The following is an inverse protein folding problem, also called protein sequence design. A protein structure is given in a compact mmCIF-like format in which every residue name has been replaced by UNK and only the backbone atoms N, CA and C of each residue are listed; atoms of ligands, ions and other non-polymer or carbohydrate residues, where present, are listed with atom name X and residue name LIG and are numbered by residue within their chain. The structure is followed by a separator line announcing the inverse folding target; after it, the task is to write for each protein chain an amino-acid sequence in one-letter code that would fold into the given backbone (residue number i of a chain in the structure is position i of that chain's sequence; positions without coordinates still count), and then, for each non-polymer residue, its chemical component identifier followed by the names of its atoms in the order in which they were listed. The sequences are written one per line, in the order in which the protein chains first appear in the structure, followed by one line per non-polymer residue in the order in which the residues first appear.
data_IF_532784133311
#
_entry.id   IF_532784133311
#
_cell.length_a   1.000
_cell.length_b   1.000
_cell.length_c   1.000
_cell.angle_alpha   90.00
_cell.angle_beta   90.00
_cell.angle_gamma   90.00
#
_symmetry.space_group_name_H-M   'P 1'
#
loop_
_entity.id
_entity.type
_entity.pdbx_description
1 polymer ?
#
# COMPACT_ATOMS: atom_id res chain seq x y z
N UNK A 1 4.28 10.43 0.60
CA UNK A 1 3.23 11.38 1.21
C UNK A 1 3.51 12.58 0.17
N UNK A 2 4.22 13.66 -0.10
CA UNK A 2 4.86 14.42 -0.67
C UNK A 2 4.17 14.48 -2.20
N UNK A 3 4.42 13.37 -3.07
CA UNK A 3 3.92 13.03 -4.19
C UNK A 3 1.94 13.43 -4.18
N UNK A 4 1.34 12.76 -2.81
CA UNK A 4 0.32 12.38 -3.16
C UNK A 4 -0.63 13.79 -2.50
N UNK A 5 0.30 14.73 -2.11
CA UNK A 5 -0.12 15.70 -1.82
C UNK A 5 -0.16 17.02 -2.70
N UNK A 6 0.71 16.79 -4.26
CA UNK A 6 0.78 17.32 -5.29
C UNK A 6 -0.16 17.13 -6.15
N UNK A 7 -0.88 15.50 -5.72
CA UNK A 7 -1.65 15.09 -6.93
C UNK A 7 -3.33 15.39 -6.26
N UNK A 8 -3.58 16.12 -5.29
CA UNK A 8 -4.55 16.36 -4.53
C UNK A 8 -5.74 17.45 -5.80
N UNK A 9 -5.13 18.38 -6.34
CA UNK A 9 -6.36 18.90 -7.26
C UNK A 9 -6.30 18.17 -8.43
N UNK A 10 -5.73 16.75 -8.77
CA UNK A 10 -6.49 16.60 -9.74
C UNK A 10 -7.35 15.27 -9.19
N UNK A 11 -7.68 14.62 -7.99
CA UNK A 11 -9.02 13.71 -7.77
C UNK A 11 -10.07 14.87 -6.97
N UNK A 12 -10.03 15.75 -7.16
CA UNK A 12 -10.91 16.49 -6.48
C UNK A 12 -11.77 16.00 -5.58
N UNK A 13 -11.06 15.59 -4.62
CA UNK A 13 -11.80 15.06 -3.11
C UNK A 13 -12.78 14.21 -3.57
N UNK A 14 -12.54 13.30 -4.53
CA UNK A 14 -13.28 11.90 -4.82
C UNK A 14 -12.83 11.01 -4.17
N UNK A 15 -12.91 9.42 -3.84
CA UNK A 15 -11.83 8.37 -3.91
C UNK A 15 -10.95 8.05 -5.07
N UNK A 16 -9.67 7.71 -4.28
CA UNK A 16 -8.55 7.76 -5.87
C UNK A 16 -7.62 6.31 -5.73
N UNK A 17 -7.25 6.19 -6.45
CA UNK A 17 -6.21 4.70 -6.42
C UNK A 17 -4.97 5.27 -6.74
N UNK A 18 -4.03 4.75 -5.84
CA UNK A 18 -2.76 5.39 -5.83
C UNK A 18 -1.72 4.26 -6.35
N UNK A 19 -1.22 3.93 -7.31
CA UNK A 19 0.00 2.91 -7.61
C UNK A 19 1.16 3.37 -7.66
N UNK A 20 2.30 2.83 -7.09
CA UNK A 20 4.09 3.26 -7.41
C UNK A 20 4.45 2.68 -8.52
N UNK A 21 4.86 3.49 -9.30
CA UNK A 21 5.40 3.53 -10.43
C UNK A 21 6.49 2.44 -10.78
N UNK A 22 7.40 1.73 -10.05
CA UNK A 22 8.54 0.83 -9.79
C UNK A 22 8.08 -0.56 -9.16
N UNK A 23 6.67 -0.84 -8.64
CA UNK A 23 6.43 -1.86 -8.43
C UNK A 23 5.35 -1.94 -9.19
N UNK A 24 5.30 -3.21 -9.70
CA UNK A 24 4.55 -4.49 -10.47
C UNK A 24 3.69 -5.09 -9.96
N UNK A 25 2.30 -4.94 -9.88
CA UNK A 25 1.13 -6.10 -9.57
C UNK A 25 1.23 -7.01 -10.93
N UNK A 26 1.47 -7.84 -11.47
CA UNK A 26 1.01 -8.39 -12.76
C UNK A 26 -0.22 -9.92 -12.32
N UNK A 27 -1.30 -9.31 -12.90
CA UNK A 27 -2.71 -10.06 -12.30
C UNK A 27 -2.69 -11.22 -12.94
N UNK A 28 -3.41 -11.92 -12.48
CA UNK A 28 -3.86 -13.58 -13.28
C UNK A 28 -5.06 -13.82 -13.04
N UNK A 29 -5.43 -14.88 -14.21
CA UNK A 29 -6.79 -15.18 -14.19
C UNK A 29 -7.46 -15.42 -12.53
N UNK A 30 -7.08 -15.50 -11.76
CA UNK A 30 -7.70 -15.67 -10.66
C UNK A 30 -7.82 -14.67 -9.44
N UNK A 31 -7.05 -13.55 -9.93
CA UNK A 31 -6.79 -12.09 -8.92
C UNK A 31 -6.56 -10.90 -9.79
N UNK A 32 -7.34 -10.23 -10.08
CA UNK A 32 -7.17 -9.06 -9.92
C UNK A 32 -6.85 -7.92 -8.76
N UNK A 33 -5.61 -7.33 -8.46
CA UNK A 33 -5.68 -6.48 -7.44
C UNK A 33 -6.79 -5.50 -7.29
N UNK A 34 -7.00 -4.61 -8.85
CA UNK A 34 -7.59 -3.22 -8.37
C UNK A 34 -8.98 -3.82 -8.34
N UNK A 35 -9.55 -4.68 -8.98
CA UNK A 35 -10.62 -5.23 -8.85
C UNK A 35 -11.17 -5.49 -7.54
N UNK A 36 -10.46 -6.20 -6.76
CA UNK A 36 -10.46 -6.69 -5.16
C UNK A 36 -10.44 -5.45 -4.90
N UNK A 37 -9.13 -4.68 -4.03
CA UNK A 37 -9.47 -3.63 -3.30
C UNK A 37 -10.84 -2.65 -3.77
N UNK A 38 -10.81 -2.30 -5.23
CA UNK A 38 -12.35 -1.52 -4.93
C UNK A 38 -13.28 -2.49 -4.74
N UNK A 39 -13.47 -3.67 -4.65
CA UNK A 39 -14.44 -4.03 -4.24
C UNK A 39 -14.66 -4.05 -2.52
N UNK A 40 -13.54 -4.57 -1.84
CA UNK A 40 -13.19 -4.56 -0.32
C UNK A 40 -13.90 -2.60 0.01
N UNK A 41 -13.19 -1.93 -0.80
CA UNK A 41 -13.10 -0.49 -0.20
C UNK A 41 -14.92 -0.13 -0.87
N UNK A 42 -15.79 -1.03 -1.73
CA UNK A 42 -17.16 -0.13 -1.65
C UNK A 42 -18.13 -1.35 -0.80
N UNK A 43 -17.60 -2.27 0.22
CA UNK A 43 -18.50 -3.20 0.68
C UNK A 43 -18.04 -2.78 2.00
N UNK A 44 -16.95 -1.78 2.50
CA UNK A 44 -16.93 -2.01 3.70
C UNK A 44 -17.20 -0.07 3.99
N UNK A 45 -17.10 0.13 3.15
CA UNK A 45 -17.00 1.76 3.26
C UNK A 45 -15.35 2.52 3.35
N UNK A 46 -14.67 2.01 3.63
CA UNK A 46 -12.89 2.06 3.73
C UNK A 46 -12.84 3.45 3.65
N UNK A 47 -12.00 4.42 4.34
CA UNK A 47 -11.37 5.73 4.35
C UNK A 47 -10.06 4.61 3.61
N UNK A 48 -9.29 3.52 3.65
CA UNK A 48 -8.28 3.02 2.70
C UNK A 48 -8.15 1.62 2.76
N UNK A 49 -8.08 1.45 1.56
CA UNK A 49 -7.80 0.03 1.27
C UNK A 49 -6.07 -0.17 1.14
N UNK A 50 -5.55 -1.09 1.33
CA UNK A 50 -4.04 -1.41 1.21
C UNK A 50 -3.96 -2.73 0.55
N UNK A 51 -3.03 -2.84 -0.38
CA UNK A 51 -2.56 -4.26 -1.16
C UNK A 51 -1.32 -4.79 0.30
N UNK A 52 -1.46 -6.01 0.34
CA UNK A 52 -0.66 -6.36 1.40
C UNK A 52 -0.25 -7.91 0.57
N UNK A 53 1.11 -7.82 0.93
CA UNK A 53 2.13 -9.48 0.31
C UNK A 53 2.55 -9.78 1.36
N UNK A 54 2.73 -10.79 1.55
CA UNK A 54 4.15 -11.60 2.15
C UNK A 54 5.27 -11.63 1.79
N UNK A 55 6.18 -11.03 2.79
CA UNK A 55 8.01 -10.95 2.14
C UNK A 55 8.75 -11.35 3.61
N UNK A 56 10.07 -11.74 2.96
CA UNK A 56 10.90 -12.35 3.65
C UNK A 56 11.77 -11.73 4.74
N UNK A 57 11.82 -10.44 4.28
CA UNK A 57 12.39 -9.51 5.08
C UNK A 57 11.34 -8.06 5.49
N UNK A 58 10.90 -7.86 6.13
CA UNK A 58 10.10 -7.11 6.45
C UNK A 58 10.51 -5.39 7.02
N UNK A 59 11.93 -5.63 6.76
CA UNK A 59 12.83 -4.20 7.54
C UNK A 59 12.74 -3.39 6.67
N UNK A 60 12.12 -3.50 4.92
CA UNK A 60 12.99 -3.00 3.95
C UNK A 60 11.11 -2.45 3.62
N UNK A 61 10.54 -2.70 3.97
CA UNK A 61 8.68 -2.16 3.92
C UNK A 61 8.06 -1.37 4.67
N UNK A 62 7.03 -0.90 4.75
CA UNK A 62 5.88 -0.39 5.56
C UNK A 62 5.43 -1.61 5.65
N UNK A 63 4.66 -2.05 6.97
CA UNK A 63 4.05 -3.40 7.84
C UNK A 63 3.21 -3.18 8.30
N UNK A 64 1.90 -3.95 7.60
CA UNK A 64 0.47 -3.97 8.55
C UNK A 64 0.98 -4.67 9.99
N UNK A 65 0.20 -4.03 10.86
CA UNK A 65 -0.08 -5.24 11.94
C UNK A 65 -1.84 -5.42 11.96
N UNK A 66 -2.26 -6.60 11.38
CA UNK A 66 -3.75 -6.49 11.18
C UNK A 66 -4.60 -8.10 11.95
N UNK A 67 -5.46 -7.85 11.63
CA UNK A 67 -6.63 -9.07 12.20
C UNK A 67 -7.30 -9.63 10.76
N UNK A 68 -6.86 -10.96 10.22
CA UNK A 68 -7.65 -11.29 9.43
C UNK A 68 -9.69 -11.32 9.42
N UNK A 69 -10.19 -10.92 8.79
CA UNK A 69 -11.32 -10.85 8.94
C UNK A 69 -12.67 -11.26 8.47
N UNK A 70 -12.15 -11.54 7.24
CA UNK A 70 -12.41 -12.45 5.94
C UNK A 70 -11.70 -12.68 5.11
N UNK A 71 -11.49 -14.32 4.79
CA UNK A 71 -10.62 -14.78 3.27
C UNK A 71 -9.16 -13.99 3.66
N UNK A 72 -9.25 -13.24 2.56
CA UNK A 72 -8.26 -12.33 1.97
C UNK A 72 -8.11 -11.02 2.97
N UNK A 73 -9.04 -10.86 3.49
CA UNK A 73 -9.44 -9.14 3.86
C UNK A 73 -8.85 -9.17 5.44
N UNK A 74 -8.33 -7.97 5.38
CA UNK A 74 -7.73 -7.79 6.67
C UNK A 74 -8.12 -6.24 7.45
N UNK A 75 -8.25 -6.20 8.45
CA UNK A 75 -8.86 -4.57 9.75
C UNK A 75 -7.24 -4.40 9.82
N UNK A 76 -6.67 -3.34 9.60
CA UNK A 76 -5.38 -2.69 9.73
C UNK A 76 -5.33 -1.88 10.91
N UNK A 77 -4.70 -2.78 12.53
CA UNK A 77 -4.89 -1.94 13.29
C UNK A 77 -3.39 -0.84 13.66
N UNK A 78 -2.18 -1.04 12.91
CA UNK A 78 -1.41 -0.65 13.08
C UNK A 78 -0.37 -0.49 11.63
N UNK A 79 0.61 0.65 11.11
CA UNK A 79 1.42 0.54 10.21
C UNK A 79 3.08 0.74 10.72
N UNK A 80 4.42 -0.38 10.55
CA UNK A 80 5.17 0.15 11.23
C UNK A 80 6.26 -0.06 9.76
N UNK A 81 6.66 1.74 9.98
CA UNK A 81 7.92 2.12 9.00
C UNK A 81 9.37 1.44 9.03
N UNK A 82 9.49 0.35 7.94
CA UNK A 82 10.75 -0.38 8.06
C UNK A 82 11.58 -0.81 9.27
N UNK A 83 10.46 -1.20 10.13
CA UNK A 83 10.66 -2.00 11.75
C UNK A 83 11.64 -2.90 11.96
N UNK A 84 12.83 -1.91 12.68
CA UNK A 84 14.11 -3.28 13.02
C UNK A 84 13.36 -4.77 13.33
N UNK A 85 12.46 -5.13 13.81
CA UNK A 85 11.56 -5.55 14.59
C UNK A 85 10.26 -5.72 14.31
N UNK A 86 9.60 -6.28 13.41
CA UNK A 86 8.37 -6.64 12.61
C UNK A 86 7.75 -7.67 13.64
N UNK A 87 6.07 -6.92 13.56
CA UNK A 87 4.90 -7.87 14.42
C UNK A 87 4.24 -8.51 13.27
N UNK A 88 4.56 -8.69 12.53
CA UNK A 88 4.39 -9.19 11.19
C UNK A 88 4.84 -9.27 9.88
N UNK A 89 4.48 -9.67 8.95
CA UNK A 89 5.24 -10.06 7.47
C UNK A 89 4.42 -9.63 6.23
N UNK A 90 3.83 -8.82 6.59
CA UNK A 90 2.65 -8.23 5.76
C UNK A 90 3.07 -6.78 5.28
N UNK A 91 3.65 -6.73 3.96
CA UNK A 91 4.40 -5.61 3.87
C UNK A 91 3.13 -4.98 2.79
N UNK A 92 2.73 -3.65 2.72
CA UNK A 92 2.28 -2.85 1.73
C UNK A 92 3.07 -2.70 0.79
N UNK A 93 2.32 -2.90 -0.74
CA UNK A 93 2.61 -2.93 -1.57
C UNK A 93 2.11 -2.58 -3.14
N UNK A 94 2.84 -1.75 -3.24
CA UNK A 94 2.31 -0.80 -5.20
C UNK A 94 0.94 -0.19 -4.95
N UNK A 95 -0.03 -0.74 -4.01
CA UNK A 95 -1.27 -0.66 -4.73
C UNK A 95 -2.12 0.00 -3.42
N UNK A 96 -2.60 1.25 -3.10
CA UNK A 96 -3.58 1.67 -2.60
C UNK A 96 -5.12 2.14 -3.15
N UNK A 97 -6.27 2.51 -2.17
CA UNK A 97 -7.59 3.01 -2.04
C UNK A 97 -7.32 3.59 -0.92
N UNK A 98 -7.74 5.43 -1.64
CA UNK A 98 -7.57 6.12 -0.56
C UNK A 98 -9.12 7.02 -0.84
N UNK A 99 -9.60 7.75 0.11
CA UNK A 99 -10.34 8.60 0.23
C UNK A 99 -9.90 10.23 0.34
N UNK A 100 -10.43 10.93 0.03
CA UNK A 100 -9.83 12.04 0.47
C UNK A 100 -8.88 12.52 1.75
N UNK A 101 -9.26 12.11 2.83
CA UNK A 101 -9.45 12.26 3.98
C UNK A 101 -7.82 11.99 4.38
N UNK A 102 -7.02 11.56 3.38
CA UNK A 102 -5.57 10.64 3.71
C UNK A 102 -4.96 12.22 3.78
N UNK A 103 -5.54 13.42 2.52
CA UNK A 103 -4.87 14.57 2.39
C UNK A 103 -4.28 15.17 3.24
N UNK A 104 -5.06 15.34 4.35
CA UNK A 104 -5.41 15.78 5.52
C UNK A 104 -4.70 15.29 6.73
N UNK A 105 -4.79 13.95 6.69
CA UNK A 105 -3.55 12.68 7.50
C UNK A 105 -2.45 13.21 7.70
N UNK A 106 -2.18 13.43 6.20
CA UNK A 106 -0.69 13.50 5.64
C UNK A 106 -0.03 14.96 6.09
N UNK A 107 -0.78 15.93 5.91
CA UNK A 107 -0.65 17.48 6.52
C UNK A 107 -0.37 17.32 7.52
N UNK A 108 -1.10 16.73 8.63
CA UNK A 108 -0.70 16.92 10.16
C UNK A 108 0.45 15.66 10.88
N UNK A 109 0.74 15.13 10.37
CA UNK A 109 2.10 14.32 10.50
C UNK A 109 3.08 14.90 10.12
N UNK A 110 3.21 16.08 8.88
CA UNK A 110 4.13 16.35 8.51
C UNK A 110 5.67 15.99 8.02
N UNK A 111 6.46 16.44 8.30
CA UNK A 111 7.96 16.03 7.77
C UNK A 111 8.70 15.18 8.62
N UNK A 112 8.60 13.95 8.15
CA UNK A 112 9.62 13.10 9.74
C UNK A 112 11.11 13.60 9.92
N UNK A 113 10.96 13.90 10.94
CA UNK A 113 12.55 14.33 11.57
C UNK A 113 13.69 13.52 11.47
N UNK A 114 13.66 12.19 11.31
CA UNK A 114 14.97 11.20 10.86
C UNK A 114 15.26 11.12 9.67
N UNK A 115 13.92 11.26 8.98
CA UNK A 115 14.37 10.62 7.17
C UNK A 115 14.19 11.70 6.19
N UNK A 116 13.33 13.26 7.07
CA UNK A 116 13.50 14.13 5.96
C UNK A 116 12.38 13.81 4.94
N UNK A 117 11.18 13.04 4.88
CA UNK A 117 10.38 12.79 4.36
C UNK A 117 9.10 12.52 4.77
N UNK A 118 8.18 13.13 3.80
CA UNK A 118 6.88 12.96 4.00
C UNK A 118 6.35 11.63 4.09
N UNK A 119 5.94 10.88 4.84
CA UNK A 119 6.07 9.57 5.24
C UNK A 119 4.49 9.29 4.49
N UNK A 120 4.19 8.33 3.63
CA UNK A 120 3.04 8.06 3.68
C UNK A 120 2.23 6.71 4.61
N UNK A 121 2.78 6.31 5.01
CA UNK A 121 2.33 5.06 6.16
C UNK A 121 2.79 5.84 7.37
N UNK A 122 3.14 6.83 7.88
CA UNK A 122 2.78 7.83 8.86
C UNK A 122 1.54 8.48 8.86
N UNK A 123 1.01 8.86 7.63
CA UNK A 123 -0.24 9.43 6.80
C UNK A 123 -1.66 8.54 7.21
N UNK A 124 -1.50 6.88 6.62
CA UNK A 124 -2.15 6.16 7.29
C UNK A 124 -1.98 5.59 8.38
N UNK A 125 -0.97 5.39 9.52
CA UNK A 125 -1.12 5.28 10.68
C UNK A 125 -2.41 6.68 11.01
N UNK A 126 -2.05 7.81 11.01
CA UNK A 126 -3.10 8.77 11.63
C UNK A 126 -4.33 8.60 11.01
N UNK A 127 -4.94 8.16 9.81
CA UNK A 127 -6.24 8.08 9.76
C UNK A 127 -6.64 6.29 10.71
N UNK A 128 -5.99 5.89 11.19
CA UNK A 128 -5.98 4.48 11.80
C UNK A 128 -6.40 5.00 13.33
N UNK A 129 -5.61 6.20 13.73
CA UNK A 129 -5.13 7.09 14.71
C UNK A 129 -6.87 7.55 15.20
N UNK A 130 -6.98 8.49 14.51
CA UNK A 130 -7.92 8.88 14.14
C UNK A 130 -9.55 8.05 14.15
N UNK A 131 -8.89 6.67 14.18
CA UNK A 131 -10.57 5.73 13.98
C UNK A 131 -10.84 5.41 12.73
N UNK A 132 -10.62 5.76 11.62
CA UNK A 132 -10.83 5.51 10.53
C UNK A 132 -10.72 4.44 10.31
N UNK A 133 -11.87 3.69 9.40
CA UNK A 133 -11.80 2.39 8.81
C UNK A 133 -10.49 2.10 7.67
N UNK A 134 -9.46 1.36 7.66
CA UNK A 134 -8.29 0.87 7.73
C UNK A 134 -8.13 -0.45 6.57
N UNK A 135 -8.56 -0.89 5.88
CA UNK A 135 -8.73 -2.49 5.44
C UNK A 135 -7.24 -2.67 4.86
N UNK A 136 -6.77 -4.22 4.22
CA UNK A 136 -6.11 -4.63 3.37
C UNK A 136 -6.73 -5.93 2.67
N UNK A 137 -6.02 -6.04 1.42
CA UNK A 137 -5.66 -7.35 0.87
C UNK A 137 -4.59 -8.11 0.85
N UNK A 138 -4.65 -9.50 1.22
CA UNK A 138 -3.36 -10.06 0.81
C UNK A 138 -3.51 -10.69 -0.58
N UNK A 139 -2.52 -10.02 -1.37
CA UNK A 139 -2.45 -10.17 -2.50
C UNK A 139 -1.20 -11.03 -3.07
N UNK A 140 -0.75 -11.96 -1.81
CA UNK A 140 0.63 -12.31 -2.18
C UNK A 140 0.19 -13.57 -3.33
N UNK A 141 -1.03 -14.23 -3.38
CA UNK A 141 -1.14 -14.75 -4.84
C UNK A 141 -0.64 -14.22 -5.94
N UNK A 142 -0.53 -12.67 -6.27
CA UNK A 142 -0.11 -12.14 -7.32
C UNK A 142 0.94 -12.46 -7.89
N UNK A 143 2.01 -11.82 -8.91
CA UNK A 143 2.87 -11.48 -9.11
C UNK A 143 3.55 -10.41 -8.90
N UNK A 144 4.46 -10.19 -8.40
CA UNK A 144 5.30 -8.99 -7.90
C UNK A 144 6.59 -8.55 -8.98
N UNK A 145 6.57 -7.62 -9.28
CA UNK A 145 7.95 -7.37 -9.58
C UNK A 145 8.70 -5.90 -9.53
N UNK A 146 9.18 -5.54 -8.56
CA UNK A 146 10.30 -4.47 -8.05
C UNK A 146 11.12 -3.76 -9.30
N UNK A 147 10.94 -2.74 -9.50
CA UNK A 147 12.41 -2.07 -9.93
C UNK A 147 13.18 -1.11 -9.36
N UNK A 148 12.80 -1.02 -8.00
CA UNK A 148 13.78 -0.10 -7.18
C UNK A 148 15.13 0.03 -7.14
N UNK A 149 15.92 -1.18 -7.65
CA UNK A 149 17.39 -1.25 -7.54
C UNK A 149 17.82 -2.25 -8.82
N UNK A 150 18.79 -1.91 -8.84
CA UNK A 150 19.74 -2.51 -10.18
C UNK A 150 19.86 -3.96 -10.29
N UNK A 151 19.87 -4.71 -9.05
CA UNK A 151 19.27 -5.82 -8.91
C UNK A 151 18.13 -6.69 -9.77
N UNK A 152 17.07 -6.28 -8.67
CA UNK A 152 15.44 -6.09 -8.87
C UNK A 152 15.47 -5.45 -10.18
N UNK A 153 15.99 -5.12 -10.86
CA UNK A 153 15.62 -3.87 -12.36
C UNK A 153 16.31 -5.38 -13.27
N UNK A 154 17.14 -5.88 -12.53
CA UNK A 154 17.85 -6.65 -14.00
C UNK A 154 17.01 -8.43 -13.66
N UNK A 155 16.82 -8.74 -12.47
CA UNK A 155 15.65 -9.72 -12.04
C UNK A 155 14.49 -9.21 -13.16
N UNK A 156 13.59 -8.26 -13.31
CA UNK A 156 12.36 -7.71 -13.64
C UNK A 156 12.92 -8.26 -15.48
N UNK A 157 13.90 -7.61 -16.17
CA UNK A 157 14.16 -7.85 -17.66
C UNK A 157 14.50 -9.45 -17.58
N UNK A 158 14.81 -10.12 -16.97
CA UNK A 158 14.38 -12.10 -16.57
C UNK A 158 13.22 -11.99 -16.97
N UNK A 159 12.58 -11.63 -16.08
CA UNK A 159 10.82 -11.84 -15.82
C UNK A 159 9.86 -11.41 -16.76
N UNK A 160 10.14 -10.70 -17.68
CA UNK A 160 9.50 -10.54 -18.49
C UNK A 160 10.03 -10.92 -20.13
N UNK A 161 10.21 -11.81 -19.71
CA UNK A 161 10.07 -12.63 -21.67
C UNK A 161 8.80 -11.99 -22.16
N UNK A 162 9.04 -10.48 -23.56
CA UNK A 162 8.23 -10.52 -24.04
C UNK A 162 7.71 -11.98 -25.17
N UNK A 163 7.06 -12.79 -25.36
CA UNK A 163 6.39 -13.39 -26.16
C UNK A 163 6.25 -12.54 -27.32
N UNK A 164 7.35 -12.59 -28.09
CA UNK A 164 6.82 -12.57 -29.54
C UNK A 164 5.76 -13.11 -30.35
#
# INVERSE_FOLDING_TARGET
GNALLYAEPFTDQEPFLLHFGDDLLLPDVRLNPVDRLTQVFNETGAEAVLALKRVKDPSKYGIAVCEREYKDIYRVSRIEEKPKFAKSNLALVSLFIFKSGIYDAIRSVGVDKVTGEVMLTSGIQRLIDEGKPVYAVDVSGVRRVEVGSPQTYREALQTIELNE
#
